data_IF_336790596078
#
_entry.id   IF_336790596078
#
_cell.length_a   1.000
_cell.length_b   1.000
_cell.length_c   1.000
_cell.angle_alpha   90.00
_cell.angle_beta   90.00
_cell.angle_gamma   90.00
#
_symmetry.space_group_name_H-M   'P 1'
#
loop_
_entity.id
_entity.type
_entity.pdbx_description
1 polymer ?
#
# COMPACT_ATOMS: atom_id res chain seq x y z
N UNK A 1 22.48 -12.84 -13.65
CA UNK A 1 22.62 -12.05 -12.43
C UNK A 1 22.51 -10.30 -12.32
N UNK A 2 21.85 -10.18 -12.06
CA UNK A 2 20.90 -8.50 -12.25
C UNK A 2 22.93 -7.61 -12.02
N UNK A 3 22.84 -6.37 -13.40
CA UNK A 3 23.78 -6.07 -12.84
C UNK A 3 23.93 -4.86 -11.97
N UNK A 4 25.09 -4.07 -11.19
CA UNK A 4 24.61 -3.13 -10.59
C UNK A 4 24.29 -1.60 -10.91
N UNK A 5 24.17 -1.79 -11.81
CA UNK A 5 23.31 -0.57 -12.77
C UNK A 5 22.12 -0.53 -12.89
N UNK A 6 21.79 -2.09 -13.13
CA UNK A 6 19.87 -2.12 -12.95
C UNK A 6 19.10 -2.09 -11.55
N UNK A 7 20.46 -2.36 -10.39
CA UNK A 7 20.08 -2.32 -9.33
C UNK A 7 20.18 -1.44 -8.77
N UNK A 8 20.72 -0.16 -9.25
CA UNK A 8 20.47 1.49 -8.59
C UNK A 8 19.45 2.09 -9.41
N UNK A 9 19.42 1.57 -10.69
CA UNK A 9 17.77 2.13 -11.39
C UNK A 9 16.42 1.15 -11.00
N UNK A 10 16.44 -0.01 -10.81
CA UNK A 10 15.41 -0.47 -9.88
C UNK A 10 15.35 0.42 -8.41
N UNK A 11 16.36 0.35 -7.40
CA UNK A 11 16.50 0.70 -6.24
C UNK A 11 15.91 2.61 -6.80
N UNK A 12 16.24 3.53 -7.42
CA UNK A 12 15.56 4.44 -7.51
C UNK A 12 14.15 4.51 -8.36
N UNK A 13 13.60 3.46 -8.69
CA UNK A 13 12.01 3.38 -9.45
C UNK A 13 11.20 3.18 -8.18
N UNK A 14 11.99 1.94 -7.02
CA UNK A 14 11.11 1.85 -6.11
C UNK A 14 11.69 2.51 -4.41
N UNK A 15 12.07 3.88 -4.70
CA UNK A 15 12.39 4.46 -3.60
C UNK A 15 11.27 5.35 -2.58
N UNK A 16 11.04 4.68 -1.32
CA UNK A 16 9.88 4.75 -0.55
C UNK A 16 10.44 5.50 1.21
N UNK A 17 9.68 6.22 1.57
CA UNK A 17 10.19 6.49 3.10
C UNK A 17 9.11 6.10 3.96
N UNK A 18 9.30 5.40 4.59
CA UNK A 18 8.73 4.59 5.69
C UNK A 18 8.67 5.61 6.85
N UNK A 19 9.54 5.99 7.37
CA UNK A 19 9.53 7.00 8.43
C UNK A 19 8.94 8.57 8.06
N UNK A 20 8.97 8.89 6.92
CA UNK A 20 7.99 9.58 6.60
C UNK A 20 6.50 9.92 6.51
N UNK A 21 6.20 8.46 6.03
CA UNK A 21 4.45 7.95 6.33
C UNK A 21 4.32 7.53 7.94
N UNK A 22 5.37 7.23 8.70
CA UNK A 22 4.95 7.04 9.90
C UNK A 22 4.84 8.18 11.01
N UNK A 23 5.73 9.03 10.71
CA UNK A 23 5.59 10.69 10.83
C UNK A 23 4.43 11.59 10.65
N UNK A 24 3.65 11.07 9.27
CA UNK A 24 2.88 11.72 8.65
C UNK A 24 1.36 11.34 9.72
N UNK A 25 1.19 9.62 9.59
CA UNK A 25 0.21 9.33 10.37
C UNK A 25 0.18 9.67 11.84
N UNK A 26 1.47 9.89 12.50
CA UNK A 26 1.28 10.17 13.71
C UNK A 26 0.96 11.76 14.18
N UNK A 27 1.43 12.95 13.42
CA UNK A 27 0.75 14.15 13.07
C UNK A 27 -0.25 14.45 12.68
N UNK A 28 -1.13 13.51 12.39
CA UNK A 28 -2.46 12.94 11.40
C UNK A 28 -3.32 12.55 12.14
N UNK A 29 -2.98 12.22 13.46
CA UNK A 29 -3.69 10.79 14.01
C UNK A 29 -5.45 11.13 14.09
N UNK A 30 -5.80 12.45 14.44
CA UNK A 30 -6.80 12.68 14.10
C UNK A 30 -7.62 12.13 12.75
N UNK A 31 -7.10 12.01 11.66
CA UNK A 31 -7.50 11.97 10.55
C UNK A 31 -7.71 10.29 10.80
N UNK A 32 -6.79 9.46 11.24
CA UNK A 32 -6.90 8.26 11.55
C UNK A 32 -7.13 7.39 12.35
N UNK A 33 -8.59 7.34 12.54
CA UNK A 33 -9.51 7.84 14.02
C UNK A 33 -9.14 6.35 14.40
N UNK A 34 -8.74 5.11 13.80
CA UNK A 34 -8.42 4.06 14.24
C UNK A 34 -6.78 3.16 13.96
N UNK A 35 -6.76 2.14 14.74
CA UNK A 35 -5.55 1.39 14.15
C UNK A 35 -6.03 1.08 12.61
N UNK A 36 -6.97 0.39 12.75
CA UNK A 36 -7.74 -0.58 11.76
C UNK A 36 -7.52 0.72 10.44
N UNK A 37 -7.81 1.85 10.24
CA UNK A 37 -7.94 2.76 9.48
C UNK A 37 -6.60 2.78 9.27
N UNK A 38 -5.36 3.07 10.31
CA UNK A 38 -4.17 2.98 9.44
C UNK A 38 -3.46 1.87 9.06
N UNK A 39 -3.83 0.77 9.02
CA UNK A 39 -3.65 -0.51 8.26
C UNK A 39 -4.24 -0.20 6.45
N UNK A 40 -5.66 0.13 6.41
CA UNK A 40 -6.13 0.60 5.35
C UNK A 40 -5.33 1.75 4.48
N UNK A 41 -5.32 2.95 4.74
CA UNK A 41 -4.61 3.88 4.70
C UNK A 41 -2.89 3.18 4.06
N UNK A 42 -2.62 2.74 5.22
CA UNK A 42 -1.12 1.90 4.19
C UNK A 42 -1.43 0.81 3.12
N UNK A 43 -2.46 0.43 3.03
CA UNK A 43 -2.40 -0.75 1.95
C UNK A 43 -2.68 0.15 1.05
N UNK A 44 -3.31 1.47 1.23
CA UNK A 44 -3.77 2.15 -0.36
C UNK A 44 -2.06 3.10 -0.80
N UNK A 45 -1.49 3.15 0.05
CA UNK A 45 -0.06 3.68 -0.15
C UNK A 45 0.51 2.70 -1.26
N UNK A 46 0.96 1.38 -0.33
CA UNK A 46 1.09 0.21 -0.90
C UNK A 46 0.69 0.24 -2.52
N UNK A 47 -0.35 -0.18 -2.42
CA UNK A 47 -1.37 -0.04 -3.98
C UNK A 47 -0.81 1.34 -4.86
N UNK A 48 -0.60 2.45 -4.34
CA UNK A 48 0.18 3.31 -5.11
C UNK A 48 1.58 2.61 -5.79
N UNK A 49 2.28 2.21 -5.10
CA UNK A 49 3.55 2.01 -5.16
C UNK A 49 3.65 0.59 -6.46
N UNK A 50 2.40 -0.21 -6.28
CA UNK A 50 2.17 -1.59 -7.28
C UNK A 50 1.63 -0.47 -8.74
N UNK A 51 1.04 0.50 -8.55
CA UNK A 51 0.69 1.12 -9.86
C UNK A 51 2.08 1.78 -10.44
N UNK A 52 3.07 2.29 -9.52
CA UNK A 52 4.53 2.74 -10.19
C UNK A 52 5.22 1.68 -10.41
N UNK A 53 5.04 1.10 -10.11
CA UNK A 53 6.05 -0.30 -10.43
C UNK A 53 5.53 -0.97 -11.78
N UNK A 54 4.02 -0.90 -12.30
CA UNK A 54 3.33 -1.63 -13.34
C UNK A 54 3.56 -0.35 -13.71
N UNK A 55 3.24 0.92 -13.95
CA UNK A 55 3.75 2.06 -15.36
C UNK A 55 5.36 2.11 -15.80
N UNK A 56 6.01 1.35 -14.70
CA UNK A 56 7.31 1.75 -15.23
C UNK A 56 7.76 0.42 -16.00
N UNK A 57 7.11 -0.74 -15.71
CA UNK A 57 7.46 -2.15 -16.37
C UNK A 57 6.57 -2.24 -17.64
N UNK A 58 5.09 -2.05 -17.69
CA UNK A 58 4.30 -2.25 -18.71
C UNK A 58 3.07 -1.62 -19.25
N UNK A 59 4.11 0.20 -19.25
CA UNK A 59 2.93 1.07 -19.43
C UNK A 59 1.65 1.55 -19.18
N UNK A 60 0.97 0.80 -18.07
CA UNK A 60 -0.42 0.64 -18.16
C UNK A 60 -0.48 -0.27 -16.14
N UNK A 61 -1.42 0.11 -15.30
CA UNK A 61 -1.83 0.40 -14.40
C UNK A 61 -3.39 -1.17 -14.13
N UNK A 62 -2.49 -2.64 -14.96
CA UNK A 62 -3.82 -3.65 -14.89
C UNK A 62 -4.20 -3.74 -13.27
N UNK A 63 -3.59 -3.52 -12.02
CA UNK A 63 -4.24 -3.80 -10.76
C UNK A 63 -5.07 -2.82 -10.15
N UNK A 64 -5.50 -1.89 -11.14
CA UNK A 64 -6.62 -0.75 -10.83
C UNK A 64 -7.88 -1.69 -11.18
N UNK A 65 -8.02 -2.37 -11.90
CA UNK A 65 -9.28 -3.48 -12.21
C UNK A 65 -9.53 -4.16 -11.26
N UNK A 66 -9.07 -4.38 -10.28
CA UNK A 66 -8.76 -4.91 -8.81
C UNK A 66 -9.52 -4.56 -7.51
N UNK A 67 -9.47 -3.50 -7.90
CA UNK A 67 -9.66 -2.13 -6.51
C UNK A 67 -11.86 -1.74 -7.37
N UNK A 68 -12.23 -2.93 -7.92
CA UNK A 68 -13.76 -2.55 -8.10
C UNK A 68 -14.38 -0.86 -7.90
N UNK A 69 -13.67 -0.11 -8.84
CA UNK A 69 -14.07 1.11 -8.83
C UNK A 69 -14.01 1.41 -7.32
N UNK A 70 -13.19 1.56 -6.50
CA UNK A 70 -13.15 1.95 -5.10
C UNK A 70 -13.90 1.46 -4.16
N UNK A 71 -14.79 0.78 -4.51
CA UNK A 71 -15.98 0.05 -3.59
C UNK A 71 -15.69 -0.83 -3.06
N UNK A 72 -14.67 -0.66 -1.82
CA UNK A 72 -14.16 -1.59 -0.99
C UNK A 72 -14.96 -2.59 -0.07
N UNK A 73 -14.45 -3.67 0.50
CA UNK A 73 -15.25 -4.14 1.79
C UNK A 73 -14.07 -4.59 2.49
N UNK A 74 -14.64 -4.83 3.50
CA UNK A 74 -13.51 -5.55 4.70
C UNK A 74 -12.99 -7.43 4.03
N UNK A 75 -13.79 -7.67 3.61
CA UNK A 75 -12.65 -9.00 2.43
C UNK A 75 -11.75 -8.24 1.79
N UNK A 76 -12.26 -7.52 0.79
CA UNK A 76 -11.22 -6.82 0.03
C UNK A 76 -10.40 -6.28 0.20
N UNK A 77 -10.42 -6.05 1.81
CA UNK A 77 -8.76 -5.67 2.24
C UNK A 77 -7.68 -6.69 2.39
N UNK A 78 -8.01 -7.85 2.90
CA UNK A 78 -7.75 -9.05 2.90
C UNK A 78 -6.82 -9.41 1.73
N UNK A 79 -7.79 -9.22 0.70
CA UNK A 79 -7.13 -9.82 -1.01
C UNK A 79 -6.50 -8.46 -1.86
N UNK A 80 -7.03 -7.73 -1.31
CA UNK A 80 -6.22 -6.45 -1.99
C UNK A 80 -4.51 -6.58 -1.55
N UNK A 81 -4.21 -6.75 0.35
CA UNK A 81 -2.92 -6.73 0.69
C UNK A 81 -2.24 -8.14 0.19
N UNK A 82 -2.74 -9.11 -0.29
CA UNK A 82 -2.23 -10.54 -0.62
C UNK A 82 -1.95 -10.54 -2.17
N UNK A 83 -2.45 -9.69 -2.79
CA UNK A 83 -2.13 -9.53 -3.91
C UNK A 83 -1.76 -8.25 -4.40
N UNK A 84 -1.23 -7.06 -3.80
CA UNK A 84 -0.21 -6.17 -3.72
C UNK A 84 0.94 -6.93 -3.17
N UNK A 85 1.44 -7.53 -2.59
CA UNK A 85 2.44 -8.07 -1.69
C UNK A 85 2.82 -9.37 -3.17
N UNK A 86 1.96 -10.00 -3.79
CA UNK A 86 2.41 -10.83 -4.92
C UNK A 86 2.73 -10.23 -6.37
N UNK A 87 2.51 -8.60 -6.56
CA UNK A 87 2.69 -7.74 -7.67
C UNK A 87 4.14 -6.83 -6.86
N UNK A 88 4.32 -6.93 -6.01
CA UNK A 88 5.59 -6.23 -5.01
C UNK A 88 6.89 -7.08 -5.75
N UNK A 89 6.34 -8.90 -5.45
CA UNK A 89 7.17 -9.92 -5.61
C UNK A 89 7.24 -9.86 -6.92
N UNK A 90 6.65 -9.41 -8.04
CA UNK A 90 6.94 -10.22 -9.28
C UNK A 90 7.13 -8.65 -9.88
N UNK A 91 7.37 -7.66 -9.42
CA UNK A 91 7.95 -6.64 -10.40
C UNK A 91 9.40 -6.01 -9.91
N UNK A 92 9.90 -6.51 -8.08
CA UNK A 92 10.51 -6.09 -7.70
C UNK A 92 11.11 -7.56 -6.69
N UNK A 93 12.16 -7.51 -5.59
CA UNK A 93 12.79 -8.20 -4.88
C UNK A 93 11.64 -8.69 -3.86
N UNK A 94 12.46 -9.32 -3.29
CA UNK A 94 11.20 -9.91 -2.16
C UNK A 94 11.15 -9.41 -0.97
N UNK A 95 12.39 -8.15 -0.49
CA UNK A 95 12.42 -7.12 0.44
C UNK A 95 12.16 -6.21 0.23
N UNK A 96 11.20 -5.83 -1.27
CA UNK A 96 10.67 -4.55 -1.63
C UNK A 96 9.94 -4.15 -0.34
N UNK A 97 10.05 -2.94 0.14
CA UNK A 97 9.09 -2.21 1.28
C UNK A 97 8.75 -3.27 2.08
N UNK A 98 9.88 -3.70 2.61
CA UNK A 98 9.63 -4.69 4.15
C UNK A 98 8.59 -4.22 5.38
N UNK A 99 9.33 -2.90 5.46
CA UNK A 99 8.34 -2.37 6.75
C UNK A 99 7.24 -1.55 6.35
N UNK A 100 7.21 -1.40 5.33
CA UNK A 100 5.81 -1.15 5.01
C UNK A 100 4.46 -2.35 4.95
N UNK A 101 5.13 -3.31 4.55
CA UNK A 101 4.41 -4.94 4.32
C UNK A 101 3.91 -4.69 5.54
N UNK A 102 5.26 -5.46 6.26
CA UNK A 102 4.94 -5.60 8.48
C UNK A 102 3.98 -5.10 8.99
N UNK A 103 4.23 -3.73 8.63
CA UNK A 103 3.73 -2.60 9.27
C UNK A 103 1.84 -2.66 8.71
N UNK A 104 1.74 -2.46 7.66
CA UNK A 104 0.38 -2.64 7.16
C UNK A 104 -0.17 -4.19 7.37
N UNK A 105 0.71 -5.27 7.44
CA UNK A 105 -0.01 -6.60 7.60
C UNK A 105 0.03 -6.85 9.28
N UNK A 106 1.17 -6.34 10.56
CA UNK A 106 0.45 -6.35 11.24
C UNK A 106 -0.82 -5.16 12.06
N UNK A 107 -0.96 -4.53 11.83
CA UNK A 107 -2.29 -3.44 11.51
C UNK A 107 -3.28 -4.26 11.15
N UNK A 108 -3.64 -4.98 9.84
CA UNK A 108 -4.35 -5.60 9.60
C UNK A 108 -4.87 -6.80 10.16
N UNK A 109 -4.05 -7.43 10.56
CA UNK A 109 -3.75 -9.09 11.32
C UNK A 109 -5.09 -8.74 12.88
N UNK A 110 -4.29 -7.62 13.56
CA UNK A 110 -4.37 -7.41 15.02
C UNK A 110 -5.61 -6.74 14.79
N UNK A 111 -6.28 -5.97 14.18
CA UNK A 111 -7.83 -4.95 13.88
C UNK A 111 -8.59 -5.84 13.30
N UNK A 112 -8.62 -7.33 12.46
CA UNK A 112 -9.56 -8.06 11.72
C UNK A 112 -10.65 -7.78 12.37
N UNK A 113 -11.04 -7.87 13.18
CA UNK A 113 -12.49 -8.02 13.97
C UNK A 113 -12.80 -6.85 13.88
N UNK A 114 -11.97 -5.85 14.10
CA UNK A 114 -12.67 -4.02 13.77
C UNK A 114 -12.56 -3.96 12.48
N UNK A 115 -12.16 -4.37 11.31
CA UNK A 115 -12.45 -4.16 10.13
C UNK A 115 -13.48 -4.91 9.72
N UNK A 116 -13.48 -6.02 10.07
CA UNK A 116 -14.86 -6.67 9.82
C UNK A 116 -16.31 -5.90 10.05
N UNK A 117 -16.36 -4.60 11.49
CA UNK A 117 -17.52 -3.97 11.74
C UNK A 117 -17.15 -2.82 11.22
N UNK A 118 -16.21 -2.34 10.38
CA UNK A 118 -16.12 -0.89 9.34
C UNK A 118 -17.09 -0.47 8.35
N UNK A 119 -17.53 0.42 8.05
CA UNK A 119 -18.87 0.31 6.66
C UNK A 119 -17.78 0.20 6.02
N UNK A 120 -18.44 -0.22 4.78
CA UNK A 120 -17.73 -0.08 2.99
C UNK A 120 -17.17 1.29 3.09
N UNK A 121 -18.07 2.48 3.60
CA UNK A 121 -17.64 3.67 2.78
C UNK A 121 -16.35 4.31 3.66
N UNK A 122 -16.11 3.93 4.81
CA UNK A 122 -14.81 4.21 5.81
C UNK A 122 -13.59 3.83 5.33
N UNK A 123 -13.74 2.26 4.86
CA UNK A 123 -12.84 1.12 4.03
C UNK A 123 -12.24 2.15 3.02
N UNK A 124 -13.07 2.46 2.02
CA UNK A 124 -13.03 2.63 0.86
C UNK A 124 -12.41 4.28 1.00
N UNK A 125 -12.77 4.84 1.78
CA UNK A 125 -12.11 6.59 2.12
C UNK A 125 -10.78 6.05 2.33
N UNK A 126 -10.44 5.93 3.62
CA UNK A 126 -9.35 5.64 4.33
C UNK A 126 -8.58 4.71 3.28
N UNK A 127 -8.61 3.73 2.30
CA UNK A 127 -8.09 3.45 1.61
C UNK A 127 -7.45 4.43 -0.02
N UNK A 128 -8.51 4.80 -0.59
CA UNK A 128 -8.68 6.01 -1.34
C UNK A 128 -7.07 6.83 -0.90
N UNK A 129 -7.75 7.86 0.34
CA UNK A 129 -6.75 8.93 0.87
C UNK A 129 -5.73 8.32 0.93
N UNK A 130 -5.03 6.49 1.45
CA UNK A 130 -3.45 6.35 1.33
C UNK A 130 -3.14 6.20 -0.53
N UNK A 131 -4.01 5.87 -1.17
CA UNK A 131 -4.07 5.53 -2.64
C UNK A 131 -3.02 6.88 -3.23
N UNK A 132 -4.17 8.25 -2.84
CA UNK A 132 -4.22 8.97 -2.89
C UNK A 132 -3.07 9.89 -3.12
N UNK A 133 -2.00 9.87 -1.74
CA UNK A 133 -1.28 10.33 -1.01
C UNK A 133 0.20 9.68 -0.64
N UNK A 134 0.20 8.53 -1.56
CA UNK A 134 1.18 7.95 -1.85
C UNK A 134 2.50 8.34 -1.85
N UNK A 135 2.47 9.31 -3.10
CA UNK A 135 3.24 9.86 -4.15
C UNK A 135 4.45 10.60 -3.14
N UNK A 136 3.75 10.94 -1.77
CA UNK A 136 4.09 11.75 -1.25
C UNK A 136 5.68 11.54 -0.03
N UNK A 137 5.42 9.94 -0.07
CA UNK A 137 6.15 8.97 0.94
C UNK A 137 7.78 8.35 -0.49
N UNK A 138 7.55 8.84 -1.60
CA UNK A 138 8.57 8.63 -2.59
C UNK A 138 9.94 9.52 -1.77
N UNK A 139 11.16 8.83 -1.85
CA UNK A 139 12.39 9.02 -1.20
C UNK A 139 12.88 9.69 -2.21
#
# INVERSE_FOLDING_TARGET
>A
MVTEEEKKEIINKVSFDFDKLKSFITENSNFVNNEASTGIFGLGVLVHLVFSMQQANLNSTPFEKKLKGLQLSAKDVERIYKEAVEKVNQYSYQNTYKELREFIAEKLMVNKNQIKKMSNQEISFNFVCGLELGRKFKS
#
